data_IF_313821004442
#
_entry.id   IF_313821004442
#
_cell.length_a   1.000
_cell.length_b   1.000
_cell.length_c   1.000
_cell.angle_alpha   90.00
_cell.angle_beta   90.00
_cell.angle_gamma   90.00
#
_symmetry.space_group_name_H-M   'P 1'
#
loop_
_entity.id
_entity.type
_entity.pdbx_description
1 polymer ?
#
# COMPACT_ATOMS: atom_id res chain seq x y z
N UNK A 1 -13.80 73.14 2.87
CA UNK A 1 -15.47 73.22 2.51
C UNK A 1 -16.09 71.47 3.06
N UNK A 2 -17.10 72.09 3.71
CA UNK A 2 -17.70 70.81 4.63
C UNK A 2 -18.88 70.12 3.62
N UNK A 3 -19.32 68.92 4.46
CA UNK A 3 -19.88 68.07 4.49
C UNK A 3 -20.48 66.76 3.86
N UNK A 4 -20.18 65.88 5.40
CA UNK A 4 -21.42 65.04 6.18
C UNK A 4 -22.26 63.76 5.14
N UNK A 5 -21.42 62.17 5.41
CA UNK A 5 -22.36 62.15 6.54
C UNK A 5 -23.69 60.89 6.10
N UNK A 6 -23.80 59.50 6.18
CA UNK A 6 -24.76 58.97 6.80
C UNK A 6 -24.27 57.11 6.40
N UNK A 7 -23.89 56.29 6.70
CA UNK A 7 -24.30 55.69 8.35
C UNK A 7 -25.99 55.13 8.57
N UNK A 8 -25.86 53.62 8.28
CA UNK A 8 -26.55 52.68 8.63
C UNK A 8 -26.09 51.45 8.23
N UNK A 9 -25.96 50.32 8.99
CA UNK A 9 -26.19 49.91 10.74
C UNK A 9 -28.04 48.98 10.35
N UNK A 10 -27.04 47.21 10.34
CA UNK A 10 -27.85 46.36 10.93
C UNK A 10 -27.29 45.19 11.23
N UNK A 11 -26.84 44.80 12.38
CA UNK A 11 -27.13 43.82 12.91
C UNK A 11 -26.98 42.17 12.72
N UNK A 12 -26.10 41.84 13.72
CA UNK A 12 -26.00 40.20 14.00
C UNK A 12 -27.00 39.92 13.78
N UNK A 13 -27.67 38.56 13.45
CA UNK A 13 -28.01 37.31 13.82
C UNK A 13 -27.55 36.28 13.36
N UNK A 14 -26.78 35.55 14.42
CA UNK A 14 -26.22 34.11 14.16
C UNK A 14 -27.45 32.91 13.73
N UNK A 15 -26.53 31.96 12.90
CA UNK A 15 -27.46 31.21 12.53
C UNK A 15 -26.99 29.98 12.67
N UNK A 16 -26.88 29.39 14.33
CA UNK A 16 -26.10 28.51 14.67
C UNK A 16 -27.31 26.69 14.15
N UNK A 17 -27.17 26.51 12.66
CA UNK A 17 -27.54 25.79 11.82
C UNK A 17 -26.73 24.07 12.44
N UNK A 18 -27.20 24.12 13.33
CA UNK A 18 -26.34 22.40 14.01
C UNK A 18 -27.34 21.43 12.92
N UNK A 19 -26.60 21.37 12.28
CA UNK A 19 -26.58 19.95 11.71
C UNK A 19 -25.56 18.56 12.31
N UNK A 20 -26.48 18.21 12.95
CA UNK A 20 -25.67 16.40 13.30
C UNK A 20 -26.12 16.12 11.81
N UNK A 21 -25.16 15.48 11.32
CA UNK A 21 -25.19 15.07 9.69
C UNK A 21 -24.08 14.07 10.05
N UNK A 22 -24.82 12.76 10.98
CA UNK A 22 -23.79 11.40 11.17
C UNK A 22 -22.56 11.37 11.21
N UNK A 23 -21.85 11.08 12.34
CA UNK A 23 -20.64 10.48 11.83
C UNK A 23 -21.03 9.64 10.95
N UNK A 24 -21.01 9.34 9.94
CA UNK A 24 -20.35 8.28 9.05
C UNK A 24 -18.90 8.44 9.14
N UNK A 25 -18.74 7.08 10.03
CA UNK A 25 -17.17 6.46 10.06
C UNK A 25 -17.07 5.97 8.72
N UNK A 26 -16.79 7.56 8.08
CA UNK A 26 -16.05 7.54 6.15
C UNK A 26 -14.73 6.64 7.03
N UNK A 27 -14.53 5.24 6.47
CA UNK A 27 -13.37 4.78 6.35
C UNK A 27 -12.36 5.57 5.83
N UNK A 28 -11.17 6.03 7.04
CA UNK A 28 -10.15 6.67 6.96
C UNK A 28 -9.06 6.55 6.16
N UNK A 29 -9.48 5.17 5.78
CA UNK A 29 -8.45 4.42 5.18
C UNK A 29 -8.93 3.87 3.93
N UNK A 30 -9.16 3.96 2.71
CA UNK A 30 -9.73 3.01 1.52
C UNK A 30 -9.49 1.90 1.35
N UNK A 31 -7.78 1.81 1.64
CA UNK A 31 -7.08 0.98 1.37
C UNK A 31 -6.48 0.13 2.35
N UNK A 32 -6.45 -1.49 2.48
CA UNK A 32 -6.10 -1.66 4.00
C UNK A 32 -5.59 -2.76 3.62
N UNK A 33 -4.52 -3.45 4.55
CA UNK A 33 -3.43 -4.45 3.93
C UNK A 33 -3.45 -4.98 5.65
N UNK A 34 -3.25 -6.37 5.32
CA UNK A 34 -3.08 -6.88 7.03
C UNK A 34 -1.17 -7.49 6.56
N UNK A 35 -0.49 -7.20 7.57
CA UNK A 35 0.79 -7.27 7.67
C UNK A 35 0.82 -8.72 7.95
N UNK A 36 1.60 -9.39 6.88
CA UNK A 36 1.64 -10.97 7.11
C UNK A 36 3.56 -11.37 6.26
N UNK A 37 3.72 -12.43 6.78
CA UNK A 37 5.44 -12.85 6.34
C UNK A 37 5.19 -12.77 4.69
N UNK A 38 4.02 -13.48 4.25
CA UNK A 38 3.69 -13.56 2.97
C UNK A 38 3.02 -12.08 1.96
N UNK A 39 3.32 -10.99 2.61
CA UNK A 39 2.88 -9.64 2.22
C UNK A 39 3.90 -8.83 2.37
N UNK A 40 4.80 -9.07 3.34
CA UNK A 40 6.55 -8.27 3.82
C UNK A 40 7.53 -9.83 2.99
N UNK A 41 7.99 -9.30 1.71
CA UNK A 41 9.33 -10.49 1.34
C UNK A 41 10.04 -9.59 1.30
N UNK A 42 11.75 -10.33 1.58
CA UNK A 42 12.92 -8.99 1.11
C UNK A 42 12.71 -7.62 1.76
N UNK A 43 12.10 -6.90 1.19
CA UNK A 43 12.07 -5.68 1.55
C UNK A 43 10.66 -4.81 0.59
N UNK A 44 10.19 -5.79 0.49
CA UNK A 44 8.93 -5.44 -0.78
C UNK A 44 7.33 -5.32 0.01
N UNK A 45 6.65 -4.35 0.10
CA UNK A 45 5.42 -4.64 0.44
C UNK A 45 4.69 -5.06 -0.63
N UNK A 46 4.33 -6.41 -0.99
CA UNK A 46 3.24 -7.19 -1.91
C UNK A 46 1.62 -6.56 -1.72
N UNK A 47 1.16 -6.04 -2.30
CA UNK A 47 0.00 -5.68 -2.90
C UNK A 47 -0.86 -6.45 -4.31
N UNK A 48 -1.88 -7.28 -3.84
CA UNK A 48 -2.63 -8.24 -4.58
C UNK A 48 -3.38 -6.69 -6.05
N UNK A 49 -3.40 -7.26 -7.18
CA UNK A 49 -4.27 -6.36 -7.70
C UNK A 49 -5.75 -6.59 -7.34
N UNK A 50 -6.74 -5.33 -7.27
CA UNK A 50 -7.84 -4.90 -6.69
C UNK A 50 -8.74 -3.74 -7.28
N UNK A 51 -9.40 -3.96 -7.20
CA UNK A 51 -10.23 -2.71 -7.64
C UNK A 51 -10.05 -1.79 -6.77
N UNK A 52 -10.21 -2.03 -5.52
CA UNK A 52 -9.84 -0.86 -4.49
C UNK A 52 -8.60 -0.08 -4.32
N UNK A 53 -7.67 -1.20 -4.79
CA UNK A 53 -6.41 -0.35 -4.80
C UNK A 53 -6.39 0.42 -6.30
N UNK A 54 -6.84 0.02 -6.83
CA UNK A 54 -6.50 0.56 -8.53
C UNK A 54 -7.54 2.14 -8.93
N UNK A 55 -8.76 1.83 -7.63
CA UNK A 55 -9.54 3.07 -7.75
C UNK A 55 -8.90 4.41 -7.09
N UNK A 56 -8.26 3.39 -5.44
CA UNK A 56 -8.30 4.47 -4.57
C UNK A 56 -6.72 5.10 -4.84
N UNK A 57 -6.08 4.29 -5.23
CA UNK A 57 -3.86 4.66 -5.50
C UNK A 57 -3.76 4.84 -6.78
N UNK A 58 -4.14 3.71 -8.00
CA UNK A 58 -3.74 4.09 -9.23
C UNK A 58 -4.35 4.90 -9.70
N UNK A 59 -5.38 5.47 -10.25
CA UNK A 59 -6.64 6.29 -10.69
C UNK A 59 -5.53 7.53 -10.09
N UNK A 60 -5.16 7.80 -8.72
CA UNK A 60 -4.37 9.29 -8.64
C UNK A 60 -2.66 9.63 -8.90
N UNK A 61 -2.24 8.28 -9.67
CA UNK A 61 -1.08 8.55 -10.03
C UNK A 61 -1.16 9.54 -11.49
N UNK A 62 0.12 10.11 -11.58
CA UNK A 62 0.02 10.89 -12.78
C UNK A 62 0.31 10.23 -14.19
N UNK A 63 -0.07 11.10 -15.49
CA UNK A 63 -0.08 9.84 -16.30
C UNK A 63 1.29 9.46 -16.97
N UNK A 64 2.17 9.92 -16.59
CA UNK A 64 3.78 9.30 -16.91
C UNK A 64 3.89 8.11 -16.09
N UNK A 65 3.54 8.25 -14.61
CA UNK A 65 3.71 6.96 -13.30
C UNK A 65 2.77 5.77 -14.05
N UNK A 66 1.63 6.37 -14.34
CA UNK A 66 0.85 5.08 -15.14
C UNK A 66 1.73 4.62 -16.45
N UNK A 67 1.96 5.06 -17.14
CA UNK A 67 2.67 4.78 -18.90
C UNK A 67 4.12 3.71 -17.84
N UNK A 68 4.59 4.56 -16.94
CA UNK A 68 5.83 4.04 -16.22
C UNK A 68 5.27 2.54 -15.49
N UNK A 69 4.17 2.34 -15.44
CA UNK A 69 3.46 1.03 -14.22
C UNK A 69 3.36 0.01 -15.69
N UNK A 70 2.87 0.37 -16.52
CA UNK A 70 2.34 -0.40 -17.71
C UNK A 70 3.48 -0.93 -18.50
N UNK A 71 4.34 -0.41 -18.50
CA UNK A 71 6.01 -0.40 -18.83
C UNK A 71 6.05 -1.04 -17.63
N UNK A 72 6.02 -1.59 -16.95
CA UNK A 72 6.74 -2.28 -15.89
C UNK A 72 8.11 -1.76 -15.41
N UNK A 73 8.29 -0.43 -15.55
CA UNK A 73 9.22 0.20 -14.80
C UNK A 73 8.78 1.15 -13.71
N UNK A 74 9.39 0.99 -12.27
CA UNK A 74 9.50 1.20 -10.82
C UNK A 74 9.05 2.82 -11.16
N UNK A 75 8.32 3.25 -10.43
CA UNK A 75 7.53 4.48 -10.02
C UNK A 75 8.42 5.28 -8.70
N UNK A 76 8.57 6.20 -8.65
CA UNK A 76 9.16 6.71 -7.65
C UNK A 76 7.58 7.55 -6.45
N UNK A 77 7.95 6.61 -5.36
CA UNK A 77 6.55 7.50 -4.62
C UNK A 77 7.08 7.99 -2.96
N UNK A 78 6.21 8.90 -2.44
CA UNK A 78 6.61 9.02 -1.10
C UNK A 78 5.31 8.37 0.09
N UNK A 79 6.04 7.75 0.94
CA UNK A 79 5.10 7.30 1.94
C UNK A 79 5.49 8.17 3.37
N UNK A 80 4.24 8.87 3.67
CA UNK A 80 4.07 9.18 4.80
C UNK A 80 3.67 9.23 6.27
N UNK A 81 4.27 8.72 7.34
CA UNK A 81 3.62 8.09 8.38
C UNK A 81 2.66 9.13 9.25
N UNK A 82 1.16 8.89 9.28
CA UNK A 82 0.57 9.80 10.09
C UNK A 82 0.45 9.58 11.45
N UNK A 83 1.33 8.76 12.10
CA UNK A 83 1.13 8.36 13.44
C UNK A 83 2.78 8.71 13.77
N UNK A 84 3.35 8.68 13.17
CA UNK A 84 5.28 9.28 13.49
C UNK A 84 5.26 10.40 13.03
N UNK A 85 4.80 10.63 11.74
CA UNK A 85 4.97 12.00 10.88
C UNK A 85 6.16 12.11 10.34
N UNK A 86 7.14 11.10 9.94
CA UNK A 86 7.92 10.45 9.33
C UNK A 86 7.72 10.30 7.97
N UNK A 87 8.42 11.00 6.82
CA UNK A 87 8.23 10.58 5.20
C UNK A 87 9.50 9.43 4.79
N UNK A 88 8.92 8.73 4.12
CA UNK A 88 10.09 7.67 3.44
C UNK A 88 10.26 7.37 1.60
N UNK A 89 10.97 7.57 1.39
CA UNK A 89 10.95 7.47 0.10
C UNK A 89 11.12 6.20 -0.45
N UNK A 90 10.29 5.68 -1.50
CA UNK A 90 9.85 4.56 -1.87
C UNK A 90 9.63 4.34 -3.29
N UNK A 91 9.30 3.06 -3.72
CA UNK A 91 8.98 2.67 -5.58
C UNK A 91 7.69 2.04 -5.68
N UNK A 92 6.76 2.20 -6.10
CA UNK A 92 5.82 1.43 -6.42
C UNK A 92 6.18 0.95 -7.83
N UNK A 93 6.29 -0.98 -7.82
CA UNK A 93 6.05 -1.08 -9.37
C UNK A 93 5.41 -2.43 -9.56
N UNK A 94 5.47 -3.06 -10.11
CA UNK A 94 4.58 -4.37 -11.22
C UNK A 94 6.03 -4.91 -11.05
N UNK A 95 5.47 -6.08 -9.97
CA UNK A 95 6.70 -7.49 -9.85
C UNK A 95 5.53 -8.86 -10.39
N UNK A 96 6.09 -10.08 -10.90
CA UNK A 96 5.92 -11.17 -10.91
C UNK A 96 5.48 -11.79 -9.83
N UNK A 97 4.18 -12.56 -9.45
CA UNK A 97 3.95 -13.20 -8.04
C UNK A 97 5.23 -13.80 -7.53
N UNK A 98 5.90 -14.60 -8.46
CA UNK A 98 6.77 -15.97 -7.49
C UNK A 98 7.74 -14.86 -6.67
N UNK A 99 8.19 -13.31 -7.12
CA UNK A 99 8.83 -12.80 -5.99
C UNK A 99 8.19 -12.93 -4.82
N UNK A 100 7.34 -13.43 -4.61
CA UNK A 100 6.72 -13.45 -3.41
C UNK A 100 6.50 -15.08 -2.69
N UNK A 101 6.49 -15.54 -3.61
CA UNK A 101 6.02 -17.45 -3.51
C UNK A 101 6.97 -17.45 -2.38
N UNK A 102 6.56 -17.96 -0.93
CA UNK A 102 7.28 -18.59 0.28
C UNK A 102 8.52 -19.64 -0.43
N UNK A 103 9.74 -19.52 -0.02
CA UNK A 103 10.96 -20.03 -1.02
C UNK A 103 10.57 -21.78 -0.29
N UNK A 104 10.41 -22.53 -1.48
CA UNK A 104 9.90 -24.41 -0.66
C UNK A 104 11.49 -24.72 0.78
N UNK A 105 11.02 -24.87 1.70
CA UNK A 105 11.89 -25.43 2.81
C UNK A 105 12.62 -26.68 2.00
N UNK A 106 13.95 -26.52 1.45
CA UNK A 106 14.67 -27.97 1.21
C UNK A 106 15.21 -28.03 2.28
N UNK A 107 14.00 -28.82 3.08
CA UNK A 107 14.01 -30.42 4.12
C UNK A 107 13.13 -31.27 3.78
N UNK A 108 13.29 -31.24 2.46
CA UNK A 108 13.03 -32.90 2.22
C UNK A 108 13.72 -33.58 1.58
N UNK A 109 14.75 -34.25 2.44
CA UNK A 109 15.88 -35.36 1.89
C UNK A 109 15.19 -35.60 0.44
N UNK A 110 15.61 -35.67 -0.77
CA UNK A 110 15.45 -36.82 -2.11
C UNK A 110 15.29 -38.24 -1.43
N UNK A 111 14.11 -38.70 -1.53
CA UNK A 111 14.00 -40.26 -1.65
C UNK A 111 14.45 -40.46 -2.69
N UNK A 112 15.72 -41.50 -2.50
CA UNK A 112 16.65 -41.67 -3.99
C UNK A 112 15.60 -42.98 -4.52
N UNK A 113 14.65 -42.34 -5.65
CA UNK A 113 14.06 -43.30 -6.74
C UNK A 113 14.97 -42.77 -7.50
N UNK A 114 15.75 -43.46 -8.21
CA UNK A 114 17.24 -43.67 -9.44
C UNK A 114 15.83 -43.22 -10.36
N UNK A 115 16.59 -42.80 -11.17
CA UNK A 115 17.08 -42.59 -12.63
C UNK A 115 17.66 -41.13 -13.26
N UNK A 116 18.83 -41.65 -13.58
CA UNK A 116 19.44 -40.75 -14.95
C UNK A 116 19.76 -39.67 -14.48
N UNK A 117 20.58 -38.95 -13.69
CA UNK A 117 21.82 -37.56 -14.06
C UNK A 117 22.74 -38.58 -14.59
N UNK A 118 23.18 -37.97 -16.06
CA UNK A 118 24.79 -37.75 -16.44
C UNK A 118 24.67 -36.65 -17.62
N UNK A 119 25.45 -36.29 -17.16
CA UNK A 119 26.21 -34.87 -17.52
C UNK A 119 24.93 -33.57 -17.79
N UNK A 120 26.02 -33.04 -17.45
CA UNK A 120 26.56 -31.18 -17.58
C UNK A 120 25.25 -30.72 -18.56
N UNK A 121 23.86 -30.31 -18.30
CA UNK A 121 23.25 -29.13 -18.90
C UNK A 121 23.49 -27.97 -18.32
N UNK A 122 24.15 -26.98 -19.14
CA UNK A 122 24.14 -25.61 -18.97
C UNK A 122 23.18 -25.16 -18.59
N UNK A 123 22.78 -24.42 -17.25
CA UNK A 123 21.94 -23.44 -17.53
C UNK A 123 21.36 -22.93 -18.39
N UNK A 124 20.48 -23.37 -19.37
CA UNK A 124 19.87 -22.86 -20.13
C UNK A 124 19.49 -21.84 -19.33
N UNK A 125 19.89 -20.38 -19.85
CA UNK A 125 18.68 -19.05 -19.50
C UNK A 125 17.75 -19.05 -19.82
N UNK A 126 16.65 -19.30 -19.46
CA UNK A 126 15.27 -19.50 -20.24
C UNK A 126 14.71 -18.71 -21.02
N UNK A 127 14.33 -19.48 -21.97
CA UNK A 127 14.34 -18.79 -23.58
C UNK A 127 13.32 -17.58 -23.52
N UNK A 128 13.85 -16.41 -23.97
CA UNK A 128 12.82 -15.62 -23.72
C UNK A 128 12.12 -15.39 -22.88
N UNK A 129 12.27 -14.64 -21.60
CA UNK A 129 11.32 -14.00 -20.91
C UNK A 129 9.72 -13.82 -21.06
N UNK A 130 8.95 -14.42 -21.04
CA UNK A 130 7.43 -14.13 -21.41
C UNK A 130 7.14 -13.43 -20.87
N UNK A 131 7.21 -12.00 -21.21
CA UNK A 131 6.34 -10.87 -20.67
C UNK A 131 4.68 -11.18 -20.75
N UNK A 132 4.69 -11.53 -21.81
CA UNK A 132 3.04 -11.87 -21.62
C UNK A 132 2.37 -13.06 -20.39
N UNK A 133 3.46 -13.93 -19.87
CA UNK A 133 2.86 -14.84 -18.48
C UNK A 133 3.14 -14.23 -17.46
N UNK A 134 4.33 -13.22 -17.03
CA UNK A 134 4.68 -12.76 -16.58
C UNK A 134 3.30 -11.16 -16.17
N UNK A 135 2.86 -10.63 -17.08
CA UNK A 135 1.35 -10.15 -17.28
C UNK A 135 0.02 -11.07 -16.66
N UNK A 136 -0.01 -11.83 -16.73
CA UNK A 136 -1.35 -12.78 -16.25
C UNK A 136 -1.09 -12.89 -14.79
N UNK A 137 0.36 -13.11 -13.91
CA UNK A 137 0.03 -13.10 -12.48
C UNK A 137 1.03 -12.54 -11.85
N UNK A 138 0.94 -11.15 -11.87
CA UNK A 138 1.81 -9.78 -11.42
C UNK A 138 1.02 -9.64 -9.55
N UNK A 139 2.04 -9.31 -8.93
CA UNK A 139 1.51 -8.14 -7.99
C UNK A 139 2.13 -6.89 -7.84
N UNK A 140 1.30 -5.99 -7.44
CA UNK A 140 2.15 -4.45 -7.10
C UNK A 140 3.03 -4.65 -5.72
N UNK A 141 4.28 -3.77 -5.87
CA UNK A 141 4.98 -3.88 -4.92
C UNK A 141 5.73 -2.22 -4.31
N UNK A 142 5.35 -2.26 -3.36
CA UNK A 142 6.07 -0.85 -2.54
C UNK A 142 7.21 -1.19 -1.90
N UNK A 143 8.47 -0.77 -2.23
CA UNK A 143 10.02 -1.21 -1.99
C UNK A 143 10.48 0.14 -1.76
N UNK A 144 11.56 0.65 -0.49
CA UNK A 144 11.97 -0.62 0.67
C UNK A 144 10.60 -0.18 1.27
N UNK A 145 10.21 -1.02 2.01
CA UNK A 145 9.09 -1.46 3.36
C UNK A 145 9.39 -1.81 4.50
N UNK A 146 10.22 -2.76 4.38
CA UNK A 146 10.72 -3.76 5.39
C UNK A 146 11.61 -2.55 6.85
N UNK A 147 11.98 -1.45 6.08
CA UNK A 147 12.63 -0.63 6.71
C UNK A 147 11.40 0.36 7.45
N UNK A 148 10.36 0.47 7.26
CA UNK A 148 9.63 1.13 7.76
C UNK A 148 9.07 0.20 8.78
N UNK A 149 8.55 -1.54 8.44
CA UNK A 149 7.79 -2.19 9.17
C UNK A 149 9.10 -1.95 10.23
N UNK A 150 10.37 -2.36 10.18
CA UNK A 150 11.46 -2.44 11.41
C UNK A 150 11.60 -1.07 12.55
N UNK A 151 11.77 0.23 11.47
CA UNK A 151 11.60 1.33 12.38
C UNK A 151 10.36 1.35 13.07
N UNK A 152 8.92 0.95 12.99
CA UNK A 152 7.51 1.29 13.47
C UNK A 152 7.93 -0.12 14.54
N UNK A 153 8.45 -0.81 14.72
CA UNK A 153 8.22 -2.41 15.37
C UNK A 153 6.98 -3.17 14.73
N UNK A 154 6.35 -2.94 13.90
CA UNK A 154 5.90 -3.40 13.46
C UNK A 154 5.34 -4.85 13.26
N UNK A 155 4.15 -5.18 14.02
CA UNK A 155 3.72 -7.20 14.00
C UNK A 155 3.37 -7.68 12.58
N UNK A 156 4.03 -9.01 12.34
CA UNK A 156 3.30 -9.39 11.38
C UNK A 156 1.67 -10.36 11.14
N UNK A 157 0.94 -9.45 12.36
CA UNK A 157 -0.58 -9.57 12.47
C UNK A 157 -0.97 -8.15 12.65
N UNK A 158 -0.81 -6.88 12.25
CA UNK A 158 -1.11 -5.61 12.27
C UNK A 158 -1.80 -5.25 11.18
N UNK A 159 -2.47 -4.51 10.86
CA UNK A 159 -3.47 -4.50 9.96
C UNK A 159 -3.12 -2.80 9.63
N UNK A 160 -2.57 -2.26 8.66
CA UNK A 160 -2.36 -0.94 7.86
C UNK A 160 -3.14 -0.46 6.76
N UNK A 161 -3.40 0.74 6.95
CA UNK A 161 -4.30 1.47 5.97
C UNK A 161 -3.50 2.51 5.20
N UNK A 162 -3.71 2.77 3.77
CA UNK A 162 -3.26 3.48 2.85
C UNK A 162 -4.35 4.11 1.99
N UNK A 163 -3.71 4.88 2.17
CA UNK A 163 -4.17 6.04 0.95
C UNK A 163 -3.35 7.08 0.51
N UNK A 164 -3.99 7.52 -0.83
CA UNK A 164 -3.57 8.56 -1.77
C UNK A 164 -3.64 9.75 -0.79
N UNK A 165 -2.61 10.65 -0.81
CA UNK A 165 -2.57 12.22 -0.36
C UNK A 165 -2.02 12.86 -0.74
N UNK A 166 -1.16 12.48 -2.69
CA UNK A 166 -0.20 12.85 -3.38
C UNK A 166 -1.56 14.25 -4.20
N UNK A 167 -0.82 14.57 -5.02
CA UNK A 167 -1.17 16.15 -6.15
C UNK A 167 -0.31 15.71 -7.34
N UNK A 168 -1.04 16.09 -8.93
CA UNK A 168 -0.63 16.08 -9.91
C UNK A 168 0.67 15.75 -10.08
N UNK A 169 1.28 16.55 -8.88
CA UNK A 169 2.90 16.52 -9.05
C UNK A 169 3.81 15.58 -7.89
N UNK A 170 2.99 15.09 -7.55
CA UNK A 170 3.60 14.47 -5.75
C UNK A 170 2.64 13.41 -5.64
N UNK A 171 3.51 12.09 -6.22
CA UNK A 171 3.15 10.92 -5.90
C UNK A 171 3.45 10.29 -4.22
N UNK A 172 2.52 10.76 -3.77
CA UNK A 172 2.27 10.68 -1.92
C UNK A 172 1.40 9.57 -1.37
N UNK A 173 1.52 8.70 -0.56
CA UNK A 173 0.30 8.05 0.34
C UNK A 173 1.04 8.41 1.84
N UNK A 174 -0.14 8.64 2.12
CA UNK A 174 -0.30 7.92 3.91
C UNK A 174 -0.55 6.76 4.38
N UNK A 175 0.34 6.36 5.30
CA UNK A 175 -0.13 5.35 6.09
C UNK A 175 -0.20 5.83 7.52
N UNK A 176 -1.34 4.77 8.12
CA UNK A 176 -1.26 4.23 9.61
C UNK A 176 -1.30 2.65 10.24
N UNK A 177 -1.03 2.67 11.55
CA UNK A 177 -1.49 1.23 12.15
C UNK A 177 -3.13 1.13 12.19
N UNK A 178 -3.40 0.43 11.81
CA UNK A 178 -5.14 0.25 11.93
C UNK A 178 -4.95 -0.39 13.56
N UNK A 179 -5.78 -0.08 14.57
CA UNK A 179 -5.89 -1.08 15.80
C UNK A 179 -6.62 -1.97 15.45
N UNK A 180 -6.31 -3.06 15.14
CA UNK A 180 -7.33 -4.47 15.31
C UNK A 180 -7.72 -4.67 16.79
N UNK A 181 -8.84 -4.43 17.71
CA UNK A 181 -9.09 -4.77 18.62
C UNK A 181 -8.66 -6.50 18.88
N UNK A 182 -8.34 -6.43 20.04
CA UNK A 182 -7.84 -7.80 20.40
C UNK A 182 -9.21 -8.17 21.33
N UNK A 183 -10.11 -9.08 20.30
CA UNK A 183 -11.29 -9.85 21.54
C UNK A 183 -10.66 -9.86 22.78
N UNK A 184 -10.61 -8.89 23.65
CA UNK A 184 -10.19 -9.56 25.33
C UNK A 184 -11.51 -10.36 25.60
N UNK A 185 -11.06 -11.83 26.00
CA UNK A 185 -12.07 -12.83 25.70
C UNK A 185 -12.02 -12.85 27.58
N UNK A 186 -11.58 -12.04 28.30
CA UNK A 186 -11.40 -11.62 29.76
C UNK A 186 -12.99 -10.81 29.74
N UNK A 187 -13.24 -10.27 28.88
CA UNK A 187 -14.20 -9.53 29.31
C UNK A 187 -15.75 -10.15 29.45
N UNK A 188 -15.51 -11.73 28.69
CA UNK A 188 -16.66 -12.77 28.27
C UNK A 188 -16.74 -13.37 30.01
N UNK A 189 -16.33 -12.41 31.22
CA UNK A 189 -17.10 -13.15 32.25
C UNK A 189 -18.61 -12.81 32.42
N UNK A 190 -19.88 -13.84 31.96
CA UNK A 190 -20.98 -13.76 32.39
C UNK A 190 -21.01 -14.30 34.02
#
# INVERSE_FOLDING_TARGET
MMKKMAREGSDIEEDIGSNKGKEVCSNSWPFRIRLTTDHIRWDSLKISPSEEFEEHILHNLNEASHRALEAWLPVEISIYDVDTHETYPVKLAKKESFWFKPTPLFYEKPRKEKSFFSDATMMEQPACYDLEEARKVFAYSIEPFRQIVKKRNLNYNQEIGLRWSGSKGVEKLEFSVLYVPRLDLSSLRI
#
